data_IF_714672535882
#
_entry.id   IF_714672535882
#
_cell.length_a   1.000
_cell.length_b   1.000
_cell.length_c   1.000
_cell.angle_alpha   90.00
_cell.angle_beta   90.00
_cell.angle_gamma   90.00
#
_symmetry.space_group_name_H-M   'P 1'
#
loop_
_entity.id
_entity.type
_entity.pdbx_description
1 polymer ?
#
# COMPACT_ATOMS: atom_id res chain seq x y z
N UNK A 1 17.31 2.39 -4.87
CA UNK A 1 15.93 2.73 -5.29
C UNK A 1 15.33 4.20 -6.60
N UNK A 2 14.83 4.09 -7.48
CA UNK A 2 14.89 5.21 -8.53
C UNK A 2 13.76 5.14 -8.56
N UNK A 3 13.34 6.23 -10.22
CA UNK A 3 12.13 6.41 -10.81
C UNK A 3 12.80 6.17 -12.35
N UNK A 4 11.85 6.29 -13.40
CA UNK A 4 11.83 6.62 -15.00
C UNK A 4 12.16 7.84 -14.89
N UNK A 5 12.58 8.80 -15.43
CA UNK A 5 12.37 9.78 -16.30
C UNK A 5 12.12 9.39 -17.86
N UNK A 6 11.72 10.09 -18.61
CA UNK A 6 11.58 9.92 -20.13
C UNK A 6 11.36 8.04 -20.39
N UNK A 7 11.32 7.21 -19.65
CA UNK A 7 11.12 5.88 -19.73
C UNK A 7 12.23 5.00 -19.60
N UNK A 8 12.94 6.16 -19.29
CA UNK A 8 14.76 5.72 -18.89
C UNK A 8 14.59 5.42 -17.19
N UNK A 9 15.22 4.57 -16.90
CA UNK A 9 15.67 3.83 -15.50
C UNK A 9 16.77 4.74 -15.13
N UNK A 10 16.47 5.69 -13.33
CA UNK A 10 17.65 6.24 -12.94
C UNK A 10 17.46 5.76 -11.43
N UNK A 11 18.67 5.20 -11.17
CA UNK A 11 18.77 5.08 -9.60
C UNK A 11 19.25 6.31 -8.78
N UNK A 12 17.97 7.00 -8.88
CA UNK A 12 18.17 8.18 -7.77
C UNK A 12 16.86 7.91 -6.29
N UNK A 13 17.41 8.17 -4.80
CA UNK A 13 16.56 8.35 -4.12
C UNK A 13 16.00 9.73 -4.02
N UNK A 14 15.19 9.60 -3.31
CA UNK A 14 13.99 11.12 -2.75
C UNK A 14 14.87 12.02 -2.76
N UNK A 15 14.82 13.20 -2.99
CA UNK A 15 15.20 14.10 -2.93
C UNK A 15 14.76 15.06 -1.39
N UNK A 16 15.26 15.17 -0.69
CA UNK A 16 14.97 15.78 0.70
C UNK A 16 14.96 17.27 0.41
N UNK A 17 13.87 17.91 0.87
CA UNK A 17 13.36 19.17 0.85
C UNK A 17 13.22 19.51 2.29
N UNK A 18 13.95 20.63 2.79
CA UNK A 18 14.22 21.37 4.04
C UNK A 18 14.14 19.72 5.15
N UNK A 19 14.93 19.06 4.56
CA UNK A 19 15.20 17.69 5.52
C UNK A 19 13.61 16.76 5.80
N UNK A 20 12.74 17.19 5.32
CA UNK A 20 11.94 16.19 5.21
C UNK A 20 11.38 15.31 4.20
N UNK A 21 10.58 14.09 4.24
CA UNK A 21 10.65 13.07 3.34
C UNK A 21 9.08 13.51 2.63
N UNK A 22 9.35 13.48 1.42
CA UNK A 22 7.75 13.77 0.66
C UNK A 22 7.37 12.86 -0.36
N UNK A 23 6.49 12.28 -0.06
CA UNK A 23 6.40 11.30 -1.19
C UNK A 23 5.10 11.98 -1.56
N UNK A 24 5.80 11.20 -3.40
CA UNK A 24 4.89 11.78 -4.55
C UNK A 24 3.62 11.02 -4.37
N UNK A 25 2.30 11.43 -5.00
CA UNK A 25 1.27 10.72 -5.68
C UNK A 25 1.79 9.66 -6.15
N UNK A 26 0.59 8.45 -6.46
CA UNK A 26 0.32 7.52 -7.40
C UNK A 26 -0.05 8.19 -8.40
N UNK A 27 0.32 8.10 -9.70
CA UNK A 27 0.11 8.48 -11.12
C UNK A 27 -0.71 7.87 -11.56
N UNK A 28 -0.99 6.27 -11.58
CA UNK A 28 -1.86 5.43 -12.37
C UNK A 28 -3.16 5.26 -11.05
N UNK A 29 -4.37 5.76 -11.82
CA UNK A 29 -5.10 5.79 -10.72
C UNK A 29 -6.82 5.46 -11.65
N UNK A 30 -6.55 4.39 -12.52
CA UNK A 30 -7.60 4.35 -12.60
C UNK A 30 -8.65 2.96 -12.07
N UNK A 31 -10.02 2.63 -12.25
CA UNK A 31 -10.92 1.75 -11.68
C UNK A 31 -11.08 0.79 -11.98
N UNK A 32 -11.09 -0.38 -11.34
CA UNK A 32 -12.03 -1.56 -11.87
C UNK A 32 -13.66 -1.15 -11.19
N UNK A 33 -14.50 -1.55 -11.86
CA UNK A 33 -15.72 -1.58 -11.32
C UNK A 33 -16.36 -2.97 -12.21
N UNK A 34 -17.50 -3.27 -11.52
CA UNK A 34 -18.82 -4.26 -12.04
C UNK A 34 -18.60 -4.76 -13.51
N UNK A 35 -19.06 -3.53 -14.00
CA UNK A 35 -19.34 -2.79 -15.31
C UNK A 35 -18.19 -2.15 -16.20
N UNK A 36 -17.35 -1.67 -15.85
CA UNK A 36 -16.20 -1.04 -16.37
C UNK A 36 -16.56 0.22 -16.36
N UNK A 37 -17.04 0.67 -15.81
CA UNK A 37 -17.66 2.25 -15.80
C UNK A 37 -16.48 3.17 -14.80
N UNK A 38 -16.05 4.21 -15.49
CA UNK A 38 -15.17 4.94 -14.69
C UNK A 38 -15.29 4.83 -13.51
N UNK A 39 -14.34 5.05 -12.04
CA UNK A 39 -14.20 5.25 -10.58
C UNK A 39 -14.23 6.50 -10.26
N UNK A 40 -14.27 6.62 -9.05
CA UNK A 40 -13.47 8.69 -8.58
C UNK A 40 -12.44 9.11 -9.41
N UNK A 41 -11.47 8.60 -10.18
CA UNK A 41 -10.19 9.14 -10.65
C UNK A 41 -9.94 8.13 -11.91
N UNK A 42 -9.21 8.41 -13.23
CA UNK A 42 -8.75 7.87 -14.38
C UNK A 42 -10.13 7.63 -15.13
N UNK A 43 -9.69 6.52 -15.79
CA UNK A 43 -10.55 6.19 -17.58
C UNK A 43 -11.35 5.26 -17.14
N UNK A 44 -12.67 4.98 -17.55
CA UNK A 44 -13.13 3.65 -17.98
C UNK A 44 -12.24 2.41 -18.69
N UNK A 45 -13.31 1.09 -18.53
CA UNK A 45 -12.96 0.14 -19.57
C UNK A 45 -12.07 -0.77 -18.91
N UNK A 46 -12.52 -0.61 -17.21
CA UNK A 46 -11.57 -2.12 -16.54
C UNK A 46 -12.72 -3.01 -15.51
N UNK A 47 -13.67 -3.54 -16.38
CA UNK A 47 -14.61 -3.75 -16.14
C UNK A 47 -14.09 -5.41 -14.54
N UNK A 48 -14.69 -5.81 -13.97
CA UNK A 48 -14.42 -7.15 -12.97
C UNK A 48 -14.46 -8.30 -14.29
N UNK A 49 -13.28 -9.01 -13.82
CA UNK A 49 -13.26 -10.22 -15.11
C UNK A 49 -12.53 -11.30 -14.14
N UNK A 50 -12.78 -12.93 -14.22
CA UNK A 50 -11.88 -13.47 -13.84
C UNK A 50 -10.87 -13.94 -14.89
N UNK A 51 -9.27 -13.74 -14.19
CA UNK A 51 -8.34 -13.70 -14.73
C UNK A 51 -7.92 -12.63 -15.77
N UNK A 52 -8.51 -11.86 -15.53
CA UNK A 52 -8.17 -10.39 -16.37
C UNK A 52 -6.70 -9.99 -15.70
N UNK A 53 -6.98 -9.40 -14.35
CA UNK A 53 -5.75 -8.53 -13.50
C UNK A 53 -4.80 -9.93 -13.03
N UNK A 54 -3.39 -8.46 -13.03
CA UNK A 54 -2.57 -8.94 -12.27
C UNK A 54 -2.11 -8.12 -11.38
N UNK A 55 -1.61 -8.80 -9.83
CA UNK A 55 -1.10 -7.55 -8.66
C UNK A 55 0.38 -8.07 -8.79
N UNK A 56 1.22 -6.94 -8.58
CA UNK A 56 2.20 -6.91 -8.49
C UNK A 56 2.99 -6.59 -6.95
N UNK A 57 3.50 -6.80 -5.96
CA UNK A 57 3.91 -7.16 -4.79
C UNK A 57 5.15 -7.37 -4.27
N UNK A 58 5.77 -6.44 -3.31
CA UNK A 58 6.80 -6.79 -2.29
C UNK A 58 5.94 -7.58 -1.15
N UNK A 59 6.47 -9.07 -0.52
CA UNK A 59 6.34 -8.77 1.16
C UNK A 59 6.76 -8.15 2.20
N UNK A 60 7.82 -7.60 2.02
CA UNK A 60 8.45 -6.70 2.17
C UNK A 60 7.52 -5.13 2.55
N UNK A 61 6.95 -4.80 1.79
CA UNK A 61 6.34 -3.33 1.39
C UNK A 61 4.81 -3.43 2.62
N UNK A 62 4.70 -2.76 3.20
CA UNK A 62 3.35 -2.48 4.00
C UNK A 62 2.17 -1.96 3.15
N UNK A 63 2.20 -1.13 1.90
CA UNK A 63 1.51 -0.85 1.06
C UNK A 63 1.02 -1.40 0.00
N UNK A 64 1.96 -2.94 -0.42
CA UNK A 64 1.02 -4.35 -0.98
C UNK A 64 0.70 -5.08 -0.22
N UNK A 65 1.24 -4.91 1.09
CA UNK A 65 0.69 -6.35 1.94
C UNK A 65 -1.40 -5.98 2.15
N UNK A 66 -1.38 -4.33 1.89
CA UNK A 66 -2.87 -4.30 2.04
C UNK A 66 -3.76 -4.94 1.21
N UNK A 67 -3.18 -4.69 -0.05
CA UNK A 67 -4.02 -5.54 -1.37
C UNK A 67 -3.81 -7.24 -1.16
N UNK A 68 -2.87 -7.74 -0.52
CA UNK A 68 -2.86 -9.12 -0.34
C UNK A 68 -3.95 -9.63 0.40
N UNK A 69 -4.09 -9.18 2.07
CA UNK A 69 -5.06 -8.85 2.81
C UNK A 69 -6.46 -8.74 2.21
N UNK A 70 -6.79 -7.61 1.38
CA UNK A 70 -8.22 -8.09 0.82
C UNK A 70 -8.05 -9.08 -0.47
N UNK A 71 -7.03 -9.25 -1.21
CA UNK A 71 -7.88 -9.94 -1.97
C UNK A 71 -8.41 -11.26 -1.29
N UNK A 72 -7.24 -11.88 -0.03
CA UNK A 72 -7.37 -13.21 1.03
C UNK A 72 -8.88 -13.52 1.19
N UNK A 73 -9.23 -11.76 2.22
CA UNK A 73 -10.69 -11.47 2.58
C UNK A 73 -12.09 -11.95 1.63
N UNK A 74 -11.55 -11.33 0.37
CA UNK A 74 -12.60 -11.02 -0.61
C UNK A 74 -13.25 -12.28 -1.43
N UNK A 75 -11.70 -13.40 -1.22
CA UNK A 75 -11.35 -14.51 -2.19
C UNK A 75 -11.21 -14.55 -3.46
N UNK A 76 -10.67 -13.71 -3.77
CA UNK A 76 -9.74 -13.12 -4.88
C UNK A 76 -8.75 -14.05 -5.79
N UNK A 77 -8.44 -14.76 -4.73
CA UNK A 77 -6.89 -15.28 -5.37
C UNK A 77 -7.43 -16.20 -6.38
N UNK A 78 -8.36 -17.19 -7.01
CA UNK A 78 -8.30 -17.63 -8.05
C UNK A 78 -8.50 -16.65 -9.01
N UNK A 79 -8.50 -15.51 -8.84
CA UNK A 79 -10.01 -14.49 -9.93
C UNK A 79 -8.16 -13.63 -10.71
N UNK A 80 -7.27 -13.43 -9.76
CA UNK A 80 -6.30 -12.71 -9.65
C UNK A 80 -4.83 -12.79 -9.29
N UNK A 81 -4.26 -13.13 -10.05
CA UNK A 81 -2.68 -13.66 -9.65
C UNK A 81 -1.79 -12.75 -9.10
N UNK A 82 -1.23 -13.42 -8.30
CA UNK A 82 0.39 -12.15 -8.24
C UNK A 82 1.46 -12.84 -8.31
N UNK A 83 2.32 -11.62 -8.75
CA UNK A 83 3.81 -11.85 -8.70
C UNK A 83 4.42 -11.15 -8.14
N UNK A 84 5.72 -11.81 -6.98
CA UNK A 84 5.98 -11.12 -5.55
C UNK A 84 7.60 -10.85 -6.30
N UNK A 85 8.14 -9.25 -6.33
CA UNK A 85 9.39 -8.87 -6.79
C UNK A 85 9.99 -9.41 -5.39
N UNK A 86 11.42 -9.18 -5.82
CA UNK A 86 12.60 -8.88 -4.69
C UNK A 86 12.52 -8.43 -3.54
N UNK A 87 12.49 -8.90 -2.05
CA UNK A 87 12.31 -8.32 -1.02
C UNK A 87 13.53 -7.31 -0.83
N UNK A 88 14.71 -7.28 -1.29
CA UNK A 88 15.88 -6.30 -1.76
C UNK A 88 15.85 -5.17 -2.99
N UNK A 89 15.43 -4.42 -2.79
CA UNK A 89 15.68 -3.24 -3.27
C UNK A 89 17.56 -2.43 -4.02
N UNK A 90 17.76 -2.50 -4.74
CA UNK A 90 19.16 -2.47 -4.86
C UNK A 90 18.95 -1.49 -6.09
N UNK A 91 19.91 -1.20 -6.79
CA UNK A 91 20.65 -0.08 -8.21
C UNK A 91 19.50 -0.91 -9.05
N UNK A 92 18.85 -1.29 -9.43
CA UNK A 92 17.69 -1.43 -10.08
C UNK A 92 16.05 -1.65 -9.88
N UNK A 93 16.13 -1.28 -8.12
CA UNK A 93 14.60 -0.67 -7.58
C UNK A 93 14.13 -2.73 -7.69
N UNK A 94 12.48 -2.29 -8.10
CA UNK A 94 12.52 -3.80 -7.82
C UNK A 94 12.28 -4.84 -8.32
N UNK A 95 13.45 -5.95 -8.42
CA UNK A 95 13.73 -7.12 -9.57
C UNK A 95 12.67 -8.32 -9.23
N UNK A 96 12.74 -8.98 -10.39
CA UNK A 96 12.10 -10.46 -10.03
C UNK A 96 13.11 -11.28 -9.84
N UNK A 97 14.59 -10.96 -9.11
CA UNK A 97 15.70 -11.98 -9.03
C UNK A 97 14.70 -13.14 -7.94
N UNK A 98 14.74 -14.08 -8.06
CA UNK A 98 14.06 -15.38 -7.12
C UNK A 98 14.97 -15.82 -5.96
N UNK A 99 16.67 -15.45 -6.37
CA UNK A 99 17.18 -15.51 -5.24
C UNK A 99 17.31 -14.87 -3.96
N UNK A 100 16.42 -13.76 -3.95
CA UNK A 100 15.91 -13.21 -2.75
C UNK A 100 14.64 -12.93 -2.49
N UNK A 101 13.57 -14.51 -2.63
CA UNK A 101 12.53 -14.66 -2.44
C UNK A 101 11.24 -14.08 -3.50
N UNK A 102 11.49 -14.12 -4.21
CA UNK A 102 10.67 -13.41 -5.71
C UNK A 102 10.08 -14.80 -6.08
N UNK A 103 8.76 -14.61 -6.49
CA UNK A 103 8.41 -15.83 -7.59
C UNK A 103 8.60 -15.61 -9.07
N UNK A 104 9.64 -14.54 -9.82
CA UNK A 104 9.75 -13.84 -10.58
C UNK A 104 8.57 -13.84 -11.37
N UNK A 105 8.65 -12.50 -12.45
CA UNK A 105 7.55 -12.50 -13.32
C UNK A 105 6.52 -13.34 -13.77
N UNK A 106 5.21 -13.86 -13.23
CA UNK A 106 4.89 -14.82 -13.99
C UNK A 106 3.92 -14.30 -15.23
N UNK A 107 4.42 -12.89 -15.80
CA UNK A 107 3.41 -12.88 -17.10
C UNK A 107 4.44 -12.69 -18.27
N UNK A 108 5.46 -13.02 -17.80
CA UNK A 108 6.21 -12.37 -19.06
C UNK A 108 7.90 -11.97 -19.08
N UNK A 109 8.10 -12.96 -18.13
CA UNK A 109 9.98 -13.01 -17.66
C UNK A 109 10.60 -11.80 -17.78
N UNK A 110 10.28 -10.82 -17.11
CA UNK A 110 10.72 -9.57 -17.02
C UNK A 110 11.68 -9.35 -15.72
N UNK A 111 13.07 -8.86 -15.87
CA UNK A 111 13.67 -8.46 -14.54
C UNK A 111 13.91 -8.01 -13.65
N UNK A 112 13.15 -6.35 -14.50
CA UNK A 112 12.86 -5.45 -13.13
C UNK A 112 11.37 -5.40 -13.46
N UNK A 113 10.98 -4.51 -12.69
CA UNK A 113 9.30 -4.36 -12.29
C UNK A 113 9.23 -2.91 -13.29
N UNK A 114 10.18 -1.87 -13.51
CA UNK A 114 10.34 -0.79 -13.72
C UNK A 114 9.97 -0.85 -15.46
N UNK A 115 10.15 -2.45 -16.08
CA UNK A 115 9.79 -2.59 -17.18
C UNK A 115 8.46 -2.73 -17.11
N UNK A 116 7.36 -2.97 -16.49
CA UNK A 116 6.70 -2.93 -16.44
C UNK A 116 5.44 -1.71 -17.06
N UNK A 117 6.40 -0.57 -16.10
CA UNK A 117 6.03 0.42 -16.10
C UNK A 117 6.25 1.21 -17.67
N UNK A 118 7.09 1.06 -18.06
CA UNK A 118 7.73 1.51 -19.83
C UNK A 118 6.82 0.34 -20.63
N UNK A 119 6.47 -0.54 -20.58
CA UNK A 119 4.90 -1.29 -21.40
C UNK A 119 4.13 -0.91 -21.42
N UNK A 120 3.50 0.18 -20.30
CA UNK A 120 2.47 0.67 -20.06
C UNK A 120 1.95 1.88 -20.42
N UNK A 121 3.32 2.59 -20.53
CA UNK A 121 4.10 4.07 -21.62
C UNK A 121 5.31 4.13 -21.17
N UNK A 122 6.07 4.20 -22.69
CA UNK A 122 7.50 4.36 -23.30
C UNK A 122 8.28 5.44 -22.65
N UNK A 123 6.94 6.38 -22.10
CA UNK A 123 7.96 8.14 -21.51
C UNK A 123 7.24 7.92 -20.22
N UNK A 124 6.70 7.32 -19.57
CA UNK A 124 7.18 6.86 -18.21
C UNK A 124 7.63 7.93 -17.28
N UNK A 125 7.48 8.88 -16.37
CA UNK A 125 8.12 9.84 -15.85
C UNK A 125 7.63 9.84 -14.41
N UNK A 126 8.47 8.85 -13.55
CA UNK A 126 7.39 8.35 -11.76
C UNK A 126 8.61 7.51 -11.31
N UNK A 127 8.34 7.97 -10.17
CA UNK A 127 8.38 6.62 -9.49
C UNK A 127 8.06 4.97 -9.56
N UNK A 128 8.75 3.99 -9.38
CA UNK A 128 8.04 2.29 -9.40
C UNK A 128 8.00 1.95 -8.33
N UNK A 129 6.20 1.53 -8.21
CA UNK A 129 6.36 1.02 -6.79
C UNK A 129 5.38 -0.18 -6.49
N UNK A 130 5.13 -0.59 -5.93
CA UNK A 130 4.21 -1.75 -5.40
C UNK A 130 3.49 -1.27 -4.48
N UNK A 131 2.15 -2.02 -4.13
CA UNK A 131 1.42 -2.45 -5.21
C UNK A 131 1.27 -1.86 -6.84
N UNK A 132 1.02 -2.88 -7.60
CA UNK A 132 0.63 -2.51 -8.81
C UNK A 132 -0.46 -3.21 -9.53
N UNK A 133 -1.47 -3.14 -9.69
CA UNK A 133 -2.46 -3.58 -10.60
C UNK A 133 -2.49 -3.51 -12.15
N UNK A 134 -2.67 -4.80 -12.54
CA UNK A 134 -2.02 -4.39 -14.31
C UNK A 134 -3.09 -5.24 -15.05
N UNK A 135 -3.75 -4.99 -15.69
CA UNK A 135 -4.83 -5.89 -16.96
C UNK A 135 -3.85 -6.20 -17.91
N UNK A 136 -4.04 -7.61 -18.18
CA UNK A 136 -3.33 -8.51 -19.09
C UNK A 136 -3.94 -8.00 -20.23
N UNK A 137 -5.43 -8.28 -20.42
CA UNK A 137 -6.15 -7.64 -21.65
C UNK A 137 -5.62 -6.31 -22.41
N UNK A 138 -5.73 -5.44 -22.00
CA UNK A 138 -5.09 -4.22 -22.68
C UNK A 138 -3.64 -3.72 -22.09
N UNK A 139 -3.03 -4.14 -21.64
CA UNK A 139 -1.69 -4.35 -21.26
C UNK A 139 -1.18 -3.05 -20.66
N UNK A 140 -1.89 -2.44 -19.59
CA UNK A 140 -1.98 -1.36 -19.12
C UNK A 140 -1.88 -1.64 -17.52
N UNK A 141 -1.31 -0.29 -16.97
CA UNK A 141 -1.34 -0.82 -15.33
C UNK A 141 -2.95 0.43 -14.97
N UNK A 142 -3.45 -0.44 -14.55
CA UNK A 142 -4.61 0.11 -13.71
C UNK A 142 -4.35 1.16 -12.38
N UNK A 143 -3.57 0.43 -11.32
CA UNK A 143 -3.33 1.21 -10.28
C UNK A 143 -2.25 1.11 -9.81
N UNK A 144 -1.69 1.81 -9.34
CA UNK A 144 -0.54 1.54 -7.82
C UNK A 144 -0.80 2.66 -6.76
N UNK A 145 -2.05 3.19 -6.41
CA UNK A 145 -2.96 3.25 -4.94
C UNK A 145 -2.81 2.60 -4.48
N UNK A 146 -2.18 2.20 -3.08
CA UNK A 146 -2.42 1.01 -2.54
C UNK A 146 -4.76 0.76 -1.43
N UNK A 147 -4.45 2.44 -1.62
CA UNK A 147 -5.73 2.96 -0.78
C UNK A 147 -6.54 2.89 -1.66
N UNK A 148 -6.82 2.86 -3.10
CA UNK A 148 -7.79 2.54 -3.88
C UNK A 148 -7.78 1.28 -4.65
N UNK A 149 -6.69 0.21 -4.42
CA UNK A 149 -6.64 -1.26 -4.75
C UNK A 149 -7.93 -2.06 -3.92
N UNK A 150 -7.59 -1.38 -2.82
CA UNK A 150 -8.36 -1.84 -1.29
C UNK A 150 -9.75 -2.17 -2.02
N UNK A 151 -10.34 -0.78 -2.26
CA UNK A 151 -11.85 -0.19 -2.35
C UNK A 151 -12.20 -1.01 -3.54
N UNK A 152 -11.29 -1.27 -4.96
CA UNK A 152 -11.55 -1.84 -6.05
C UNK A 152 -12.18 -3.71 -5.70
N UNK A 153 -10.72 -3.76 -4.79
CA UNK A 153 -11.05 -5.49 -4.47
C UNK A 153 -12.36 -5.64 -3.28
N UNK A 154 -12.81 -4.77 -2.29
CA UNK A 154 -13.85 -4.84 -1.41
C UNK A 154 -15.07 -5.16 -1.97
N UNK A 155 -15.34 -4.70 -3.68
CA UNK A 155 -16.71 -4.42 -4.24
C UNK A 155 -16.32 -4.85 -5.90
N UNK A 156 -15.91 -4.65 -6.44
CA UNK A 156 -16.02 -4.43 -7.91
C UNK A 156 -15.89 -6.01 -8.30
N UNK A 157 -16.03 -7.29 -7.50
CA UNK A 157 -15.98 -8.56 -7.59
C UNK A 157 -16.53 -9.40 -6.84
N UNK A 158 -17.67 -8.50 -6.12
CA UNK A 158 -18.43 -9.30 -5.70
C UNK A 158 -19.41 -10.26 -6.38
N UNK A 159 -20.13 -9.80 -7.31
CA UNK A 159 -21.09 -11.18 -8.11
C UNK A 159 -20.53 -12.10 -8.66
N UNK A 160 -18.54 -12.14 -9.04
CA UNK A 160 -18.13 -13.23 -9.35
C UNK A 160 -17.45 -14.04 -8.17
N UNK A 161 -17.11 -13.47 -6.81
CA UNK A 161 -17.03 -14.35 -5.98
C UNK A 161 -18.43 -14.58 -4.81
N UNK A 162 -19.03 -13.89 -5.39
CA UNK A 162 -20.10 -14.51 -4.02
C UNK A 162 -20.02 -13.66 -2.57
N UNK A 163 -19.06 -13.23 -2.62
CA UNK A 163 -18.48 -12.45 -1.41
C UNK A 163 -18.71 -11.50 -0.95
N UNK A 164 -19.65 -11.07 -0.26
CA UNK A 164 -20.49 -9.54 0.13
C UNK A 164 -20.30 -8.92 1.42
N UNK A 165 -18.50 -9.44 2.44
CA UNK A 165 -18.18 -8.93 2.95
C UNK A 165 -18.17 -7.72 2.91
N UNK A 166 -18.28 -6.44 3.01
CA UNK A 166 -17.40 -5.23 3.29
C UNK A 166 -16.96 -4.31 4.53
N UNK A 167 -15.31 -3.99 3.73
CA UNK A 167 -14.70 -3.40 4.67
C UNK A 167 -14.70 -1.31 4.72
N UNK A 168 -15.82 -1.21 3.87
CA UNK A 168 -16.24 -0.01 3.97
C UNK A 168 -17.41 0.46 3.45
N UNK A 169 -18.11 0.21 4.45
CA UNK A 169 -20.19 -0.01 4.79
C UNK A 169 -20.44 1.35 4.89
N UNK A 170 -21.37 1.57 3.55
CA UNK A 170 -22.05 3.14 3.33
C UNK A 170 -22.42 4.27 4.75
N UNK A 171 -22.48 3.26 6.04
CA UNK A 171 -23.13 4.08 7.39
C UNK A 171 -21.80 4.13 8.27
N UNK A 172 -20.53 3.72 7.95
CA UNK A 172 -19.37 3.74 8.19
C UNK A 172 -18.40 5.02 7.44
N UNK A 173 -18.62 5.13 6.36
CA UNK A 173 -17.65 5.39 5.33
C UNK A 173 -16.97 6.94 5.77
N UNK A 174 -17.71 7.97 6.68
CA UNK A 174 -17.47 9.17 7.08
C UNK A 174 -16.09 9.27 8.04
N UNK A 175 -16.35 7.91 9.42
CA UNK A 175 -15.59 7.77 10.42
C UNK A 175 -14.46 7.19 9.14
N UNK A 176 -15.09 5.90 8.52
CA UNK A 176 -13.38 5.17 8.30
C UNK A 176 -12.65 6.11 7.41
N UNK A 177 -13.44 7.14 6.47
CA UNK A 177 -12.43 8.38 5.87
C UNK A 177 -11.44 9.03 7.03
N UNK A 178 -12.14 9.81 8.13
CA UNK A 178 -11.49 10.69 9.01
C UNK A 178 -10.56 9.88 9.72
N UNK A 179 -10.57 8.68 10.38
CA UNK A 179 -9.77 7.55 10.40
C UNK A 179 -8.71 7.84 9.82
N UNK A 180 -8.47 7.61 7.80
CA UNK A 180 -7.64 7.30 7.25
C UNK A 180 -6.74 8.55 7.14
N UNK A 181 -7.61 9.41 6.75
CA UNK A 181 -7.19 11.27 6.92
C UNK A 181 -5.79 11.36 7.95
N UNK A 182 -6.56 10.84 9.20
CA UNK A 182 -5.80 11.51 10.92
C UNK A 182 -4.19 10.15 10.70
N UNK A 183 -4.73 9.20 10.25
CA UNK A 183 -3.84 8.05 10.46
C UNK A 183 -2.28 8.02 9.68
N UNK A 184 -2.93 8.21 8.34
CA UNK A 184 -2.23 8.17 7.43
C UNK A 184 -0.86 9.06 7.24
N UNK A 185 -0.74 10.20 7.48
CA UNK A 185 0.06 11.03 7.30
C UNK A 185 1.51 10.98 9.12
N UNK A 186 0.60 10.37 9.98
CA UNK A 186 1.29 10.69 11.18
C UNK A 186 1.84 8.98 11.70
N UNK A 187 0.93 7.87 11.04
CA UNK A 187 1.31 6.57 11.21
C UNK A 187 2.30 6.05 10.20
N UNK A 188 1.27 5.68 9.17
CA UNK A 188 1.54 5.22 7.96
C UNK A 188 2.67 5.71 7.40
N UNK A 189 2.36 6.71 6.92
CA UNK A 189 3.61 7.86 6.30
C UNK A 189 4.67 8.17 7.05
N UNK A 190 4.03 8.52 8.75
CA UNK A 190 4.65 9.13 9.54
C UNK A 190 6.15 8.30 9.88
N UNK A 191 5.89 6.78 10.47
CA UNK A 191 7.00 5.99 10.31
C UNK A 191 8.36 6.65 9.44
N UNK A 192 8.19 6.43 7.94
CA UNK A 192 8.84 7.03 6.55
C UNK A 192 9.40 8.82 6.90
N UNK A 193 8.41 9.33 7.21
CA UNK A 193 8.74 11.01 7.68
C UNK A 193 10.12 11.14 8.42
N UNK A 194 9.76 10.07 10.19
CA UNK A 194 10.76 10.00 11.26
C UNK A 194 12.26 9.37 10.29
N UNK A 195 12.10 8.16 9.61
CA UNK A 195 12.94 7.39 9.34
C UNK A 195 13.91 7.96 8.36
N UNK A 196 13.40 8.74 7.37
CA UNK A 196 13.86 9.21 6.36
C UNK A 196 14.56 10.91 6.01
N UNK A 197 14.05 11.28 6.82
CA UNK A 197 14.26 12.52 7.51
C UNK A 197 15.82 12.86 8.10
N UNK A 198 16.11 13.94 7.05
CA UNK A 198 17.73 13.89 7.23
C UNK A 198 18.20 15.45 7.81
N UNK A 199 17.47 15.93 8.20
CA UNK A 199 17.19 17.34 9.46
C UNK A 199 16.91 17.10 11.16
N UNK A 200 17.36 16.93 12.09
CA UNK A 200 17.23 16.71 13.17
C UNK A 200 15.33 17.57 13.49
N UNK A 201 15.23 18.40 13.09
CA UNK A 201 14.21 18.89 13.23
C UNK A 201 13.07 18.25 12.46
N UNK A 202 13.37 18.03 11.45
CA UNK A 202 12.09 17.00 10.91
C UNK A 202 12.00 15.98 11.45
N UNK A 203 12.75 14.91 11.64
CA UNK A 203 13.04 13.74 12.33
C UNK A 203 11.99 14.41 13.93
N UNK A 204 12.33 15.32 14.69
CA UNK A 204 11.72 15.31 15.94
C UNK A 204 10.24 15.62 15.66
N UNK A 205 10.12 16.56 14.53
CA UNK A 205 8.73 16.91 14.29
C UNK A 205 7.84 15.40 13.94
N UNK A 206 8.32 14.74 13.06
CA UNK A 206 7.89 13.77 12.73
C UNK A 206 7.57 12.46 13.76
N UNK A 207 8.24 12.20 14.63
CA UNK A 207 8.25 11.68 15.29
C UNK A 207 7.74 12.02 16.36
N UNK A 208 7.38 13.27 17.03
CA UNK A 208 6.09 13.50 17.74
C UNK A 208 5.09 13.34 17.68
N UNK A 209 4.82 13.91 16.66
CA UNK A 209 3.58 13.40 15.95
C UNK A 209 2.95 11.83 15.78
N UNK A 210 3.80 11.01 15.40
CA UNK A 210 3.64 9.36 15.33
C UNK A 210 3.33 9.10 16.79
N UNK A 211 4.32 9.44 18.01
CA UNK A 211 3.98 8.70 19.13
C UNK A 211 2.74 9.51 19.80
N UNK A 212 2.64 10.58 19.91
CA UNK A 212 1.15 11.50 19.80
C UNK A 212 -0.14 10.76 19.63
N UNK A 213 -0.06 10.28 17.76
CA UNK A 213 -1.00 9.59 17.69
C UNK A 213 -0.73 7.88 17.81
N UNK A 214 0.19 7.07 18.40
CA UNK A 214 -0.28 5.81 18.56
C UNK A 214 -1.18 5.93 19.95
N UNK A 215 -0.15 6.91 20.87
CA UNK A 215 -1.15 7.12 22.08
C UNK A 215 -2.59 7.47 22.25
N UNK A 216 -3.08 8.68 21.14
CA UNK A 216 -4.48 8.41 20.85
C UNK A 216 -5.20 7.45 20.23
N UNK A 217 -4.76 6.51 19.45
CA UNK A 217 -4.69 5.26 19.04
C UNK A 217 -5.22 4.35 20.61
N UNK A 218 -4.66 3.86 21.19
CA UNK A 218 -3.95 3.50 22.57
C UNK A 218 -5.32 3.49 22.91
N UNK A 219 -6.03 5.02 23.57
CA UNK A 219 -6.79 5.32 24.06
C UNK A 219 -8.05 4.53 23.28
N UNK A 220 -8.61 4.93 21.85
CA UNK A 220 -8.92 5.26 21.43
C UNK A 220 -9.96 3.46 21.00
N UNK A 221 -8.80 2.39 21.40
CA UNK A 221 -8.89 1.27 21.24
C UNK A 221 -9.23 0.37 22.92
N UNK A 222 -9.15 1.17 23.85
CA UNK A 222 -9.75 1.08 24.86
C UNK A 222 -11.37 0.92 25.42
N UNK A 223 -11.67 1.10 24.44
CA UNK A 223 -13.25 1.09 24.13
C UNK A 223 -14.35 0.83 22.93
N UNK A 224 -13.32 0.21 21.96
CA UNK A 224 -13.53 -0.15 20.94
C UNK A 224 -12.96 -1.44 20.35
N UNK A 225 -13.14 -2.29 19.60
CA UNK A 225 -12.30 -3.87 19.52
C UNK A 225 -11.89 -3.70 18.27
N UNK A 226 -12.19 -2.70 17.50
CA UNK A 226 -11.89 -2.30 15.93
C UNK A 226 -11.57 -0.26 15.93
N UNK A 227 -10.81 -0.10 15.01
CA UNK A 227 -10.98 1.47 14.95
C UNK A 227 -12.11 1.92 14.52
N UNK A 228 -13.37 1.52 14.10
CA UNK A 228 -14.59 2.13 13.72
C UNK A 228 -15.88 1.33 14.14
N UNK A 229 -15.27 1.29 15.60
CA UNK A 229 -16.40 -0.09 16.72
C UNK A 229 -15.89 -1.45 16.29
N UNK A 230 -17.61 -1.99 16.22
CA UNK A 230 -16.94 -3.35 16.74
C UNK A 230 -16.92 -4.31 15.43
N UNK A 231 -16.50 -3.66 14.05
CA UNK A 231 -16.41 -4.53 12.43
C UNK A 231 -15.04 -4.23 12.41
N UNK A 232 -14.68 -5.16 11.37
CA UNK A 232 -13.14 -4.83 11.28
C UNK A 232 -13.36 -3.81 9.96
N UNK A 233 -12.84 -3.12 9.78
CA UNK A 233 -12.79 -1.98 8.07
C UNK A 233 -11.41 -2.16 7.40
N UNK A 234 -11.43 -0.95 6.58
CA UNK A 234 -10.51 -0.77 6.01
C UNK A 234 -8.80 0.14 6.72
N UNK A 235 -9.78 0.92 7.31
CA UNK A 235 -9.12 1.82 8.51
C UNK A 235 -8.02 0.74 9.47
N UNK A 236 -8.46 -0.47 9.47
CA UNK A 236 -8.14 -1.64 10.44
C UNK A 236 -7.12 -1.80 9.81
N UNK A 237 -6.98 -2.35 8.32
CA UNK A 237 -6.37 -3.11 7.54
C UNK A 237 -5.33 -2.50 7.18
N UNK A 238 -5.50 -0.86 7.00
CA UNK A 238 -4.29 0.16 6.54
C UNK A 238 -3.21 0.47 7.34
N UNK A 239 -3.97 0.34 9.05
CA UNK A 239 -3.28 0.51 10.07
C UNK A 239 -2.25 -0.65 10.21
N UNK A 240 -3.00 -2.12 10.57
CA UNK A 240 -2.20 -3.17 10.94
C UNK A 240 -0.94 -3.62 10.17
N UNK A 241 -0.80 -2.89 8.50
CA UNK A 241 0.32 -3.51 7.97
C UNK A 241 1.46 -2.65 8.39
N UNK A 242 1.46 -1.36 8.81
CA UNK A 242 2.12 -0.76 9.29
C UNK A 242 2.19 -1.05 10.74
N UNK A 243 2.22 -1.32 11.37
CA UNK A 243 1.93 -1.73 13.06
C UNK A 243 2.80 -2.82 13.21
N UNK A 244 2.08 -4.36 12.39
CA UNK A 244 2.94 -5.25 12.44
C UNK A 244 4.39 -5.44 11.84
N UNK A 245 5.00 -4.14 11.78
CA UNK A 245 6.19 -4.07 11.07
C UNK A 245 7.15 -3.21 12.11
N UNK A 246 6.09 -2.63 12.91
CA UNK A 246 6.81 -1.38 13.57
C UNK A 246 7.87 -1.76 14.57
N UNK A 247 7.66 -2.60 15.69
CA UNK A 247 8.47 -3.38 16.33
C UNK A 247 9.90 -4.08 15.90
N UNK A 248 9.32 -4.85 14.84
CA UNK A 248 10.70 -5.54 13.92
C UNK A 248 11.67 -4.44 12.97
N UNK A 249 10.66 -3.60 12.41
CA UNK A 249 11.89 -2.76 11.44
C UNK A 249 11.42 -1.01 11.85
N UNK A 250 10.30 -0.22 12.19
CA UNK A 250 10.36 1.06 12.47
C UNK A 250 11.00 1.48 13.27
N UNK A 251 11.26 0.64 14.73
CA UNK A 251 11.48 0.91 16.04
C UNK A 251 13.02 1.27 15.79
N UNK A 252 13.51 -0.01 15.20
CA UNK A 252 14.77 0.00 15.19
C UNK A 252 15.55 0.54 13.80
N UNK A 253 15.05 0.12 12.54
CA UNK A 253 16.30 0.90 11.31
C UNK A 253 15.44 2.21 11.34
N UNK A 254 14.32 2.53 11.51
CA UNK A 254 13.55 3.93 11.10
C UNK A 254 13.89 4.97 13.20
N UNK A 255 14.40 4.72 13.79
CA UNK A 255 14.36 5.07 15.31
C UNK A 255 13.45 5.55 15.94
N UNK A 256 12.03 4.99 15.47
CA UNK A 256 11.15 5.01 15.56
C UNK A 256 10.95 4.72 17.11
N UNK A 257 11.51 5.10 18.01
CA UNK A 257 12.09 4.49 19.40
C UNK A 257 11.81 4.78 20.75
N UNK A 258 10.85 5.20 20.72
CA UNK A 258 10.31 5.96 22.22
C UNK A 258 9.70 5.12 22.68
N UNK A 259 8.87 3.98 22.29
CA UNK A 259 8.16 2.92 22.73
C UNK A 259 7.67 1.67 21.69
N UNK A 260 7.70 0.65 22.02
CA UNK A 260 7.53 -0.38 21.15
C UNK A 260 5.65 -0.58 20.69
N UNK A 261 5.10 -1.59 19.94
CA UNK A 261 3.87 -1.81 20.35
C UNK A 261 3.65 -3.03 21.30
N UNK A 262 4.39 -3.76 21.98
CA UNK A 262 4.56 -4.45 22.34
C UNK A 262 3.85 -3.67 24.11
N UNK A 263 4.27 -2.27 24.48
CA UNK A 263 4.46 -1.54 25.07
C UNK A 263 2.76 -0.89 25.53
N UNK A 264 2.03 -0.98 24.51
CA UNK A 264 0.98 -0.43 24.36
C UNK A 264 -0.33 -1.42 24.69
N UNK A 265 -0.80 -2.01 25.90
CA UNK A 265 -1.99 -2.95 25.88
C UNK A 265 -2.91 -2.56 24.85
N UNK A 266 -3.93 -1.99 24.42
CA UNK A 266 -4.74 -1.98 23.72
C UNK A 266 -4.27 -2.39 21.61
N UNK A 267 -3.60 -1.56 21.55
CA UNK A 267 -2.53 -1.92 20.31
C UNK A 267 -1.76 -2.93 20.25
N UNK A 268 -1.27 -3.59 21.19
CA UNK A 268 -0.93 -4.98 21.25
C UNK A 268 -2.00 -6.41 20.88
N UNK A 269 -3.07 -5.89 21.82
CA UNK A 269 -4.35 -7.17 21.96
C UNK A 269 -4.72 -6.83 20.46
N UNK A 270 -5.00 -5.39 20.31
CA UNK A 270 -5.76 -5.48 18.76
C UNK A 270 -4.90 -5.81 17.51
N UNK A 271 -3.37 -5.79 17.75
CA UNK A 271 -3.21 -6.53 16.69
C UNK A 271 -2.85 -8.05 16.51
N UNK A 272 -3.35 -9.06 17.57
CA UNK A 272 -3.14 -9.94 17.70
C UNK A 272 -4.44 -10.79 17.23
#
# INVERSE_FOLDING_TARGET
MGLLIDGHWHDQWYQSKDGQFHRENAQRRHWISTDGTAGPTGEAGFSAASGRYHLYVSLACPWAHRTLILRKLKGLEPLIDVSVVSRLMLEQGWTFDRGFGSSGDRLGELQYLHQRYTRDDPHYSGRVTVPLLWDKQQERIVNNESAEIIRMFNSAFNELTGNRLDFYPAHLRQEIDALNERIYPRVNNGVYRAGFATEQAAYAEAFTALFAELDWLEQRLDTHRYLAGEYLTEADIRLFTTLIRFDAVYHGHFKCNLRRIEDYPNLSNWLC
#
